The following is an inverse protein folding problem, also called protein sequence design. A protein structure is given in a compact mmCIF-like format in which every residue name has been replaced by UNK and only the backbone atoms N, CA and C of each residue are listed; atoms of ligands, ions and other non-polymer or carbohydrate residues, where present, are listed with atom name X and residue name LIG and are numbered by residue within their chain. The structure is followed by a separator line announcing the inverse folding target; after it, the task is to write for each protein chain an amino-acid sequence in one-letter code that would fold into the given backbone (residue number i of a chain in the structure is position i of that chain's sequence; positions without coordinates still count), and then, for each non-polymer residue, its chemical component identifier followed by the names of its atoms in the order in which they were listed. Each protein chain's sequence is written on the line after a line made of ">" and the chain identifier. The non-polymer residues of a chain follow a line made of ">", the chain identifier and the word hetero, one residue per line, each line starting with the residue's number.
data_IF_598573741663
#
_entry.id   IF_598573741663
#
_cell.length_a   1.000
_cell.length_b   1.000
_cell.length_c   1.000
_cell.angle_alpha   90.00
_cell.angle_beta   90.00
_cell.angle_gamma   90.00
#
_symmetry.space_group_name_H-M   'P 1'
#
loop_
_entity.id
_entity.type
_entity.pdbx_description
1 polymer ?
#
# COMPACT_ATOMS: atom_id res chain seq x y z
N UNK A 1 94.25 -53.58 -55.31
CA UNK A 1 93.37 -54.22 -54.06
C UNK A 1 92.41 -53.90 -53.53
N UNK A 2 91.77 -54.31 -53.10
CA UNK A 2 90.88 -54.08 -51.88
C UNK A 2 90.53 -52.86 -51.99
N UNK A 3 89.13 -52.55 -51.78
CA UNK A 3 87.96 -52.82 -51.67
C UNK A 3 87.52 -51.81 -49.80
N UNK A 4 86.90 -50.91 -50.06
CA UNK A 4 85.50 -50.53 -49.42
C UNK A 4 85.57 -49.47 -48.10
N UNK A 5 83.99 -49.23 -48.24
CA UNK A 5 83.43 -48.76 -46.94
C UNK A 5 84.04 -47.01 -46.55
N UNK A 6 83.27 -45.99 -46.83
CA UNK A 6 81.75 -45.59 -45.96
C UNK A 6 81.54 -45.63 -44.86
N UNK A 7 81.43 -44.02 -44.44
CA UNK A 7 80.52 -44.00 -42.95
C UNK A 7 80.36 -42.39 -43.03
N UNK A 8 79.12 -42.21 -43.17
CA UNK A 8 78.03 -41.13 -42.95
C UNK A 8 78.04 -40.09 -41.91
N UNK A 9 78.05 -38.78 -41.97
CA UNK A 9 77.20 -38.24 -40.60
C UNK A 9 76.12 -37.67 -41.04
N UNK A 10 74.92 -37.95 -40.58
CA UNK A 10 73.50 -37.75 -40.59
C UNK A 10 73.95 -36.43 -39.53
N UNK A 11 72.84 -34.92 -39.98
CA UNK A 11 72.57 -34.39 -39.09
C UNK A 11 70.88 -33.87 -39.54
N UNK A 12 70.35 -34.50 -38.16
CA UNK A 12 69.01 -34.82 -38.39
C UNK A 12 68.41 -33.06 -37.80
N UNK A 13 67.89 -32.26 -38.62
CA UNK A 13 67.14 -30.70 -38.37
C UNK A 13 65.30 -31.58 -38.32
N UNK A 14 65.54 -31.29 -36.93
CA UNK A 14 63.82 -31.41 -36.15
C UNK A 14 62.73 -30.37 -36.95
N UNK A 15 62.44 -30.63 -37.37
CA UNK A 15 61.02 -30.05 -38.08
C UNK A 15 59.98 -30.11 -36.83
N UNK A 16 59.78 -29.24 -35.79
CA UNK A 16 58.35 -29.24 -35.24
C UNK A 16 57.66 -29.07 -35.83
N UNK A 17 56.52 -29.55 -35.90
CA UNK A 17 54.95 -28.90 -36.64
C UNK A 17 54.74 -27.83 -35.29
N UNK A 18 54.41 -26.65 -35.64
CA UNK A 18 53.52 -25.35 -35.20
C UNK A 18 52.16 -26.11 -34.69
N UNK A 19 52.11 -26.40 -33.47
CA UNK A 19 50.71 -26.47 -33.65
C UNK A 19 49.90 -25.28 -33.39
N UNK A 20 49.20 -25.33 -34.32
CA UNK A 20 48.09 -23.97 -34.00
C UNK A 20 46.86 -23.84 -33.56
N UNK A 21 47.40 -23.60 -32.28
CA UNK A 21 46.35 -23.59 -30.95
C UNK A 21 45.15 -22.87 -31.79
N UNK A 22 43.89 -23.46 -32.28
CA UNK A 22 42.83 -23.04 -32.65
C UNK A 22 42.10 -22.84 -31.04
N UNK A 23 42.41 -21.25 -30.93
CA UNK A 23 41.73 -20.47 -29.65
C UNK A 23 40.31 -21.13 -30.10
N UNK A 24 39.55 -21.87 -29.10
CA UNK A 24 38.73 -21.67 -28.48
C UNK A 24 38.48 -20.43 -28.08
N UNK A 25 38.09 -19.48 -29.14
CA UNK A 25 36.87 -18.52 -28.93
C UNK A 25 35.64 -18.82 -28.20
N UNK A 26 35.61 -18.79 -26.82
CA UNK A 26 34.37 -19.16 -26.51
C UNK A 26 33.21 -17.97 -26.75
N UNK A 27 32.27 -18.35 -27.27
CA UNK A 27 31.44 -17.35 -28.32
C UNK A 27 30.84 -17.31 -26.75
N UNK A 28 30.42 -15.98 -25.78
CA UNK A 28 29.62 -15.34 -25.26
C UNK A 28 28.54 -16.02 -24.99
N UNK A 29 28.47 -16.50 -23.89
CA UNK A 29 26.91 -17.11 -23.87
C UNK A 29 26.02 -15.87 -23.53
N UNK A 30 25.28 -16.51 -24.60
CA UNK A 30 24.26 -15.45 -25.01
C UNK A 30 23.67 -14.67 -24.02
N UNK A 31 23.71 -13.12 -23.99
CA UNK A 31 22.88 -12.46 -22.63
C UNK A 31 21.44 -12.88 -22.87
N UNK A 32 20.69 -12.78 -21.50
CA UNK A 32 19.31 -12.37 -21.36
C UNK A 32 18.56 -11.58 -22.80
N UNK A 33 18.99 -10.56 -22.38
CA UNK A 33 18.99 -9.92 -23.66
C UNK A 33 19.12 -10.54 -24.86
N UNK A 34 20.03 -10.92 -25.58
CA UNK A 34 19.79 -11.65 -26.51
C UNK A 34 18.71 -12.80 -26.77
N UNK A 35 18.21 -13.57 -25.88
CA UNK A 35 17.37 -14.40 -25.77
C UNK A 35 15.98 -13.66 -25.45
N UNK A 36 15.63 -13.12 -25.25
CA UNK A 36 14.36 -12.09 -25.50
C UNK A 36 14.17 -11.56 -26.78
N UNK A 37 15.52 -10.80 -27.71
CA UNK A 37 15.62 -10.67 -28.96
C UNK A 37 15.37 -11.98 -30.11
N UNK A 38 15.80 -12.86 -29.55
CA UNK A 38 15.04 -13.88 -30.46
C UNK A 38 13.93 -14.58 -29.96
N UNK A 39 13.40 -14.60 -29.10
CA UNK A 39 11.77 -14.99 -29.02
C UNK A 39 10.88 -14.45 -29.48
N UNK A 40 9.79 -15.32 -30.46
CA UNK A 40 8.72 -14.86 -31.11
C UNK A 40 7.87 -14.24 -30.34
N UNK A 41 6.21 -13.24 -30.57
CA UNK A 41 5.81 -12.97 -30.05
C UNK A 41 4.99 -13.99 -29.16
N UNK A 42 4.83 -13.73 -27.92
CA UNK A 42 3.62 -14.77 -27.16
C UNK A 42 4.63 -15.77 -26.44
N UNK A 43 6.19 -15.92 -26.86
CA UNK A 43 7.05 -16.85 -26.26
C UNK A 43 7.03 -16.73 -24.41
N UNK A 44 6.87 -17.89 -24.23
CA UNK A 44 8.05 -18.14 -22.77
C UNK A 44 9.25 -18.31 -22.32
N UNK A 45 10.15 -17.18 -21.89
CA UNK A 45 11.57 -17.42 -21.81
C UNK A 45 12.16 -17.82 -20.10
N UNK A 46 12.35 -19.03 -19.78
CA UNK A 46 12.19 -19.24 -18.58
C UNK A 46 13.97 -19.32 -18.22
N UNK A 47 14.14 -18.37 -17.19
CA UNK A 47 15.16 -17.88 -16.45
C UNK A 47 15.46 -18.84 -15.60
N UNK A 48 16.40 -19.61 -15.43
CA UNK A 48 16.61 -20.23 -14.05
C UNK A 48 17.77 -19.29 -12.82
N UNK A 49 17.54 -19.48 -11.62
CA UNK A 49 18.45 -19.27 -10.67
C UNK A 49 19.84 -18.90 -11.40
N UNK A 50 20.49 -17.73 -11.04
CA UNK A 50 21.37 -17.49 -11.47
C UNK A 50 21.35 -15.63 -11.56
N UNK A 51 22.84 -15.22 -11.64
CA UNK A 51 22.69 -13.47 -11.62
C UNK A 51 22.73 -13.23 -13.33
N UNK A 52 21.87 -11.97 -13.71
CA UNK A 52 21.55 -11.75 -15.03
C UNK A 52 21.95 -10.26 -15.03
N UNK A 53 23.08 -9.65 -15.53
CA UNK A 53 23.59 -8.64 -15.63
C UNK A 53 23.49 -7.43 -16.49
N UNK A 54 22.43 -6.14 -16.61
CA UNK A 54 22.71 -5.57 -17.65
C UNK A 54 20.58 -5.04 -17.43
N UNK A 55 20.97 -4.06 -18.18
CA UNK A 55 19.11 -3.81 -18.13
C UNK A 55 18.18 -4.54 -19.59
N UNK A 56 17.26 -4.82 -19.07
CA UNK A 56 16.14 -5.65 -19.80
C UNK A 56 15.37 -4.97 -20.75
N UNK A 57 15.02 -4.87 -22.12
CA UNK A 57 14.48 -4.19 -22.68
C UNK A 57 12.83 -5.52 -23.07
N UNK A 58 11.68 -5.36 -22.73
CA UNK A 58 10.60 -5.71 -23.16
C UNK A 58 9.97 -4.86 -24.86
N UNK A 59 10.34 -5.36 -25.47
CA UNK A 59 10.19 -4.52 -26.84
C UNK A 59 8.74 -5.18 -27.76
N UNK A 60 8.88 -6.62 -27.55
CA UNK A 60 7.72 -7.92 -27.78
C UNK A 60 7.07 -8.41 -26.54
N UNK A 61 5.48 -8.95 -26.91
CA UNK A 61 5.26 -9.50 -26.04
C UNK A 61 5.60 -10.87 -25.63
N UNK A 62 6.43 -10.88 -24.55
CA UNK A 62 6.89 -11.78 -24.36
C UNK A 62 6.38 -12.54 -22.74
N UNK A 63 6.39 -13.69 -22.41
CA UNK A 63 6.34 -14.05 -21.35
C UNK A 63 7.74 -14.69 -20.67
N UNK A 64 8.47 -13.68 -19.23
CA UNK A 64 9.70 -14.06 -18.77
C UNK A 64 9.68 -14.50 -17.32
N UNK A 65 10.26 -15.91 -17.36
CA UNK A 65 9.67 -16.44 -15.80
C UNK A 65 10.60 -17.08 -15.19
N UNK A 66 10.84 -16.20 -14.05
CA UNK A 66 11.88 -16.95 -13.59
C UNK A 66 11.77 -17.60 -12.38
N UNK A 67 12.54 -18.95 -12.47
CA UNK A 67 12.99 -20.13 -11.74
C UNK A 67 13.55 -20.50 -10.74
N UNK A 68 12.80 -20.01 -9.19
CA UNK A 68 14.05 -20.19 -8.44
C UNK A 68 14.20 -18.48 -7.91
N UNK A 69 14.16 -17.46 -8.71
CA UNK A 69 14.12 -16.20 -8.22
C UNK A 69 15.59 -16.06 -9.13
N UNK A 70 16.09 -15.84 -10.11
CA UNK A 70 17.09 -15.52 -11.25
C UNK A 70 17.20 -14.27 -10.24
N UNK A 71 18.61 -12.98 -10.23
CA UNK A 71 18.84 -11.78 -10.35
C UNK A 71 18.80 -11.67 -11.59
N UNK A 72 18.36 -10.47 -11.67
CA UNK A 72 18.28 -9.25 -12.36
C UNK A 72 18.65 -8.30 -12.08
N UNK A 73 20.50 -7.94 -12.12
CA UNK A 73 21.06 -6.66 -11.52
C UNK A 73 21.21 -5.99 -12.97
N UNK A 74 20.84 -4.61 -12.60
CA UNK A 74 20.77 -3.30 -13.64
C UNK A 74 22.52 -2.97 -13.22
N UNK A 75 22.54 -2.19 -14.25
CA UNK A 75 24.28 -1.41 -14.49
C UNK A 75 24.46 -0.25 -13.33
N UNK A 76 23.20 0.05 -12.80
CA UNK A 76 23.13 1.47 -11.59
C UNK A 76 22.98 2.15 -12.48
N UNK A 77 22.43 2.30 -13.40
CA UNK A 77 21.95 3.16 -14.62
C UNK A 77 20.73 3.22 -14.88
N UNK A 78 19.63 4.24 -15.06
CA UNK A 78 18.74 3.94 -15.63
C UNK A 78 17.51 2.53 -15.04
N UNK A 79 16.50 2.61 -15.41
CA UNK A 79 15.63 1.19 -15.19
C UNK A 79 16.52 -0.01 -15.58
N UNK A 80 16.28 -1.06 -14.56
CA UNK A 80 16.27 -2.25 -14.94
C UNK A 80 15.81 -3.03 -15.79
N UNK A 81 14.73 -3.06 -15.58
CA UNK A 81 13.82 -3.78 -16.76
C UNK A 81 12.62 -2.75 -17.78
N UNK A 82 12.68 -2.56 -18.61
CA UNK A 82 11.64 -1.49 -18.95
C UNK A 82 10.46 -2.16 -19.90
N UNK A 83 9.42 -1.87 -20.48
CA UNK A 83 8.41 -2.99 -20.59
C UNK A 83 8.03 -1.84 -21.62
N UNK A 84 7.74 -2.54 -22.92
CA UNK A 84 7.14 -0.98 -23.96
C UNK A 84 6.24 -1.99 -25.04
N UNK A 85 6.09 -3.37 -25.25
CA UNK A 85 5.32 -4.16 -25.34
C UNK A 85 4.24 -4.20 -24.82
N UNK A 86 2.72 -4.10 -25.17
CA UNK A 86 2.00 -4.78 -24.68
C UNK A 86 1.64 -6.22 -23.78
N UNK A 87 1.01 -6.13 -23.11
CA UNK A 87 0.77 -7.78 -22.67
C UNK A 87 1.64 -9.01 -22.22
N UNK A 88 2.69 -8.08 -21.81
CA UNK A 88 4.04 -8.49 -21.35
C UNK A 88 4.12 -8.97 -19.81
N UNK A 89 4.36 -10.61 -19.85
CA UNK A 89 4.55 -11.18 -18.01
C UNK A 89 6.10 -10.70 -17.90
N UNK A 90 6.12 -10.26 -16.64
CA UNK A 90 7.27 -10.84 -15.63
C UNK A 90 6.88 -11.12 -14.32
N UNK A 91 8.06 -12.75 -13.97
CA UNK A 91 7.27 -13.14 -12.94
C UNK A 91 8.50 -13.76 -12.66
N UNK A 92 8.99 -13.66 -11.23
CA UNK A 92 9.34 -14.50 -10.09
C UNK A 92 10.77 -13.91 -10.09
N UNK A 93 11.26 -12.73 -10.24
CA UNK A 93 12.50 -12.43 -10.93
C UNK A 93 13.23 -11.93 -9.34
N UNK A 94 14.18 -11.67 -8.85
CA UNK A 94 15.04 -10.70 -7.82
C UNK A 94 15.25 -9.49 -9.11
N UNK A 95 15.21 -8.66 -8.55
CA UNK A 95 15.18 -7.29 -9.25
C UNK A 95 16.54 -6.01 -8.39
N UNK A 96 17.50 -5.98 -8.71
CA UNK A 96 18.23 -4.68 -8.15
C UNK A 96 18.84 -4.21 -9.27
N UNK A 97 20.05 -2.80 -8.27
CA UNK A 97 20.94 -1.97 -8.75
C UNK A 97 19.90 -1.07 -10.09
N UNK A 98 19.37 -0.54 -9.59
CA UNK A 98 18.92 0.46 -10.57
C UNK A 98 19.72 1.75 -9.99
N UNK A 99 19.73 2.75 -11.59
CA UNK A 99 19.53 4.27 -11.08
C UNK A 99 19.43 4.96 -9.97
N UNK A 100 19.64 5.60 -9.86
CA UNK A 100 19.86 6.74 -8.55
C UNK A 100 19.39 8.09 -8.66
N UNK A 101 18.71 8.11 -10.28
CA UNK A 101 18.68 9.44 -10.08
C UNK A 101 16.90 9.92 -10.30
N UNK A 102 16.48 10.67 -9.44
CA UNK A 102 15.29 10.74 -8.97
C UNK A 102 14.51 11.50 -10.38
N UNK A 103 15.12 12.65 -10.64
CA UNK A 103 14.74 13.36 -11.94
C UNK A 103 14.26 12.26 -13.11
N UNK A 104 14.87 11.35 -13.17
CA UNK A 104 15.11 10.28 -14.61
C UNK A 104 13.68 8.98 -13.77
N UNK A 105 13.85 8.88 -13.06
CA UNK A 105 12.60 8.12 -12.03
C UNK A 105 13.06 6.74 -12.35
N UNK A 106 14.66 6.51 -12.00
CA UNK A 106 15.14 5.16 -12.43
C UNK A 106 14.25 4.11 -11.71
N UNK A 107 13.75 3.15 -12.11
CA UNK A 107 13.19 2.14 -11.63
C UNK A 107 13.53 0.88 -11.73
N UNK A 108 13.08 0.21 -10.91
CA UNK A 108 13.61 -1.51 -10.78
C UNK A 108 12.66 -2.04 -12.37
N UNK A 109 11.52 -1.58 -12.18
CA UNK A 109 10.27 -2.26 -13.66
C UNK A 109 9.95 -0.58 -13.92
N UNK A 110 9.79 -0.09 -15.23
CA UNK A 110 9.00 0.27 -16.11
C UNK A 110 8.47 0.15 -16.88
N UNK A 111 7.03 0.44 -17.00
CA UNK A 111 5.67 0.47 -17.70
C UNK A 111 6.00 1.49 -18.58
N UNK A 112 5.92 1.23 -20.05
CA UNK A 112 5.09 2.14 -20.82
C UNK A 112 4.44 1.32 -22.31
N UNK A 113 3.37 0.72 -21.82
CA UNK A 113 2.46 -0.07 -22.04
C UNK A 113 1.26 -0.91 -21.44
N UNK A 114 0.24 -1.00 -21.88
CA UNK A 114 -0.59 -1.87 -21.62
C UNK A 114 -0.78 -3.44 -21.59
N UNK A 115 -1.97 -3.57 -20.29
CA UNK A 115 -2.33 -5.22 -20.00
C UNK A 115 -0.76 -5.87 -19.50
N UNK A 116 -0.06 -5.27 -19.25
CA UNK A 116 1.11 -5.99 -18.84
C UNK A 116 0.89 -6.72 -17.35
N UNK A 117 1.13 -7.91 -17.34
CA UNK A 117 1.27 -8.44 -15.59
C UNK A 117 2.74 -8.79 -14.95
N UNK A 118 2.55 -8.00 -14.20
CA UNK A 118 4.10 -7.93 -13.19
C UNK A 118 3.69 -8.84 -11.42
N UNK A 119 4.26 -9.94 -12.02
CA UNK A 119 4.09 -10.49 -10.50
C UNK A 119 5.44 -11.72 -9.76
N UNK A 120 4.49 -11.77 -8.20
CA UNK A 120 5.75 -12.37 -7.55
C UNK A 120 7.45 -11.99 -7.50
N UNK A 121 7.72 -10.68 -7.81
CA UNK A 121 8.99 -9.89 -8.09
C UNK A 121 9.44 -9.68 -6.68
N UNK A 122 10.53 -9.65 -6.12
CA UNK A 122 11.52 -8.80 -5.00
C UNK A 122 11.84 -7.81 -5.78
N UNK A 123 11.96 -6.59 -5.53
CA UNK A 123 12.04 -5.65 -6.19
C UNK A 123 13.46 -5.01 -4.53
N UNK A 124 14.82 -4.79 -4.48
CA UNK A 124 15.80 -4.45 -3.87
C UNK A 124 16.58 -3.45 -4.23
N UNK A 125 17.14 -2.35 -3.60
CA UNK A 125 18.29 -2.19 -4.15
C UNK A 125 17.61 -1.18 -5.25
N UNK A 126 16.76 -0.13 -5.37
CA UNK A 126 15.88 0.25 -5.89
C UNK A 126 15.57 1.90 -5.63
N UNK A 127 15.58 2.60 -6.60
CA UNK A 127 15.28 4.41 -6.12
C UNK A 127 13.57 4.27 -6.07
N UNK A 128 12.77 4.08 -7.66
CA UNK A 128 11.69 3.76 -7.87
C UNK A 128 11.03 1.83 -8.19
N UNK A 129 10.34 1.00 -7.15
CA UNK A 129 10.43 0.36 -7.39
C UNK A 129 9.19 -0.34 -8.88
N UNK A 130 7.83 -0.16 -8.85
CA UNK A 130 7.04 -0.10 -10.09
C UNK A 130 6.84 1.36 -10.69
N UNK A 131 7.18 1.60 -11.87
CA UNK A 131 6.62 2.37 -12.53
C UNK A 131 5.92 2.27 -13.57
N UNK A 132 4.42 2.75 -13.79
CA UNK A 132 3.79 2.52 -14.61
C UNK A 132 3.48 3.88 -15.60
N UNK A 133 3.71 4.39 -16.47
CA UNK A 133 4.05 6.28 -16.84
C UNK A 133 3.17 5.49 -17.89
N UNK A 134 1.64 6.33 -18.31
CA UNK A 134 1.10 5.96 -19.28
C UNK A 134 0.64 4.38 -20.15
N UNK A 135 -0.03 3.81 -18.70
CA UNK A 135 0.15 2.42 -18.51
C UNK A 135 -0.87 2.00 -17.99
N UNK A 136 -2.05 1.57 -19.04
CA UNK A 136 -3.20 0.89 -18.47
C UNK A 136 -3.43 -0.71 -18.33
N UNK A 137 -4.75 -1.04 -17.69
CA UNK A 137 -4.96 -2.59 -17.81
C UNK A 137 -3.83 -3.34 -17.29
N UNK A 138 -2.91 -2.84 -16.40
CA UNK A 138 -2.02 -3.60 -15.92
C UNK A 138 -2.65 -4.28 -14.55
N UNK A 139 -1.60 -5.52 -14.50
CA UNK A 139 -2.11 -6.42 -13.07
C UNK A 139 -0.34 -6.49 -12.52
N UNK A 140 -0.56 -5.37 -11.28
CA UNK A 140 0.83 -5.75 -10.36
C UNK A 140 0.30 -6.51 -9.35
N UNK A 141 1.01 -7.80 -8.94
CA UNK A 141 0.39 -8.56 -8.18
C UNK A 141 1.81 -9.55 -7.55
N UNK A 142 1.34 -9.61 -6.00
CA UNK A 142 2.36 -10.31 -5.19
C UNK A 142 3.75 -10.00 -5.16
N UNK A 143 4.19 -8.68 -5.88
CA UNK A 143 5.58 -8.07 -5.12
C UNK A 143 5.67 -7.83 -4.02
N UNK A 144 7.00 -7.84 -3.80
CA UNK A 144 7.57 -7.45 -2.42
C UNK A 144 8.69 -6.04 -2.64
N UNK A 145 8.24 -4.74 -2.66
CA UNK A 145 9.61 -3.52 -2.95
C UNK A 145 9.91 -3.32 -1.47
N UNK A 146 11.12 -3.32 -1.85
CA UNK A 146 12.15 -2.24 -0.74
C UNK A 146 13.00 -1.77 -1.08
N UNK A 147 13.32 -0.32 -0.70
CA UNK A 147 13.62 0.70 -0.57
C UNK A 147 15.04 0.89 -0.27
N UNK A 148 15.74 2.16 -0.42
CA UNK A 148 17.02 2.17 -0.56
C UNK A 148 17.38 2.91 0.85
N UNK A 149 17.72 1.79 2.35
CA UNK A 149 17.33 2.46 3.28
C UNK A 149 18.82 3.59 4.00
N UNK A 150 19.86 3.44 3.33
CA UNK A 150 21.10 4.24 3.23
C UNK A 150 20.92 5.78 2.66
N UNK A 151 19.54 5.93 2.18
CA UNK A 151 18.90 7.19 1.76
C UNK A 151 18.20 7.96 2.68
N UNK A 152 18.44 9.36 2.53
CA UNK A 152 17.56 9.95 3.49
C UNK A 152 15.87 9.32 2.61
N UNK A 153 14.93 10.33 3.26
CA UNK A 153 13.50 9.60 3.19
C UNK A 153 13.41 10.83 2.19
N UNK A 154 13.52 12.11 1.75
CA UNK A 154 13.60 12.85 0.65
C UNK A 154 14.19 12.51 -0.69
N UNK A 155 15.02 11.58 -0.34
CA UNK A 155 16.59 10.68 -1.55
C UNK A 155 15.39 9.78 -1.89
N UNK A 156 14.84 9.09 -1.32
CA UNK A 156 14.13 8.08 -1.67
C UNK A 156 12.70 8.02 -3.21
N UNK A 157 12.26 7.19 -3.90
CA UNK A 157 11.52 7.46 -4.54
C UNK A 157 10.02 6.26 -4.31
N UNK A 158 9.45 6.56 -4.95
CA UNK A 158 7.80 5.82 -4.71
C UNK A 158 8.21 4.09 -5.05
N UNK A 159 7.45 3.50 -4.45
CA UNK A 159 7.08 2.02 -4.60
C UNK A 159 6.52 1.32 -5.58
N UNK A 160 5.36 1.60 -5.97
CA UNK A 160 4.23 1.67 -6.83
C UNK A 160 3.87 3.17 -7.17
N UNK A 161 4.46 3.32 -8.31
CA UNK A 161 4.01 4.98 -9.05
C UNK A 161 3.20 4.58 -10.47
N UNK A 162 2.02 5.16 -10.48
CA UNK A 162 1.11 5.88 -11.38
C UNK A 162 0.81 6.85 -11.68
N UNK A 163 1.27 7.25 -12.64
CA UNK A 163 1.60 8.63 -13.51
C UNK A 163 0.34 8.13 -15.03
N UNK A 164 -0.59 8.86 -15.13
CA UNK A 164 -1.71 9.25 -16.28
C UNK A 164 -2.02 7.65 -16.50
N UNK A 165 -2.50 7.13 -15.79
CA UNK A 165 -2.26 5.32 -15.76
C UNK A 165 -3.56 5.02 -15.28
N UNK A 166 -4.73 4.48 -15.95
CA UNK A 166 -5.98 4.09 -15.79
C UNK A 166 -6.08 2.51 -15.16
N UNK A 167 -7.54 1.78 -15.26
CA UNK A 167 -7.87 0.72 -14.88
C UNK A 167 -6.72 -0.34 -15.04
N UNK A 168 -5.29 -0.06 -14.00
CA UNK A 168 -4.61 -1.01 -12.88
C UNK A 168 -5.58 -1.81 -11.96
N UNK A 169 -4.91 -2.98 -11.55
CA UNK A 169 -4.80 -3.35 -10.07
C UNK A 169 -3.80 -3.85 -9.55
N UNK A 170 -3.80 -3.14 -8.50
CA UNK A 170 -2.91 -3.47 -7.43
C UNK A 170 -3.25 -4.62 -6.26
N UNK A 171 -2.52 -5.85 -6.56
CA UNK A 171 -3.16 -6.84 -5.63
C UNK A 171 -1.92 -7.56 -4.69
N UNK A 172 -2.28 -7.30 -3.56
CA UNK A 172 -1.21 -8.39 -2.94
C UNK A 172 0.18 -7.89 -2.58
N UNK A 173 0.50 -6.67 -2.83
CA UNK A 173 2.14 -6.16 -2.89
C UNK A 173 2.13 -5.79 -1.64
N UNK A 174 3.31 -5.74 -0.95
CA UNK A 174 4.28 -5.30 0.50
C UNK A 174 5.36 -4.51 -0.32
N UNK A 175 4.90 -3.07 0.14
CA UNK A 175 5.83 -2.04 0.30
C UNK A 175 6.59 -1.23 1.28
N UNK A 176 7.96 -1.17 1.43
CA UNK A 176 8.32 -0.73 2.63
C UNK A 176 9.86 -0.11 1.99
N UNK A 177 10.09 0.96 3.11
CA UNK A 177 11.61 1.17 2.91
C UNK A 177 11.46 2.20 2.29
N UNK A 178 10.48 3.24 0.89
CA UNK A 178 10.33 3.77 -0.07
C UNK A 178 10.41 5.31 0.53
N UNK A 179 10.36 6.09 -0.20
CA UNK A 179 9.50 7.91 -0.07
C UNK A 179 8.20 7.69 0.01
N UNK A 180 7.88 6.90 -0.95
CA UNK A 180 6.15 6.92 -0.92
C UNK A 180 5.77 5.88 -1.13
N UNK A 181 4.66 4.93 -0.54
CA UNK A 181 4.66 3.55 -0.94
C UNK A 181 3.96 2.96 -2.17
N UNK A 182 2.81 3.89 -2.45
CA UNK A 182 1.84 4.02 -3.55
C UNK A 182 1.65 5.59 -3.87
N UNK A 183 2.44 5.86 -5.07
CA UNK A 183 1.72 7.16 -5.85
C UNK A 183 1.17 7.28 -6.96
N UNK A 184 -0.11 7.48 -6.97
CA UNK A 184 -1.24 7.53 -7.73
C UNK A 184 -1.75 8.94 -7.82
N UNK A 185 -1.43 9.40 -9.48
CA UNK A 185 -1.43 10.86 -9.91
C UNK A 185 -1.72 10.49 -11.36
N UNK A 186 -3.61 11.21 -11.37
CA UNK A 186 -3.92 10.66 -12.70
C UNK A 186 -4.34 9.50 -13.39
N UNK A 187 -4.60 8.88 -12.37
CA UNK A 187 -4.92 7.65 -12.55
C UNK A 187 -6.09 6.62 -11.77
N UNK A 188 -7.14 6.31 -12.74
CA UNK A 188 -8.83 6.22 -12.53
C UNK A 188 -9.43 5.10 -12.59
N UNK A 189 -10.15 4.41 -12.13
CA UNK A 189 -11.06 3.00 -12.09
C UNK A 189 -9.43 1.95 -11.60
N UNK A 190 -9.22 2.11 -10.80
CA UNK A 190 -7.97 1.41 -10.69
C UNK A 190 -7.95 0.33 -9.25
N UNK A 191 -8.00 -0.72 -9.31
CA UNK A 191 -8.28 -1.79 -8.24
C UNK A 191 -7.29 -1.67 -7.12
N UNK A 192 -7.25 -1.40 -5.58
CA UNK A 192 -5.82 -1.67 -5.07
C UNK A 192 -6.89 -2.12 -3.94
N UNK A 193 -6.19 -3.63 -3.68
CA UNK A 193 -6.31 -4.46 -3.32
C UNK A 193 -5.19 -5.49 -1.75
N UNK A 194 -5.78 -5.43 -1.04
CA UNK A 194 -4.87 -6.95 0.06
C UNK A 194 -3.51 -5.99 0.21
N UNK A 195 -3.21 -4.92 -0.05
CA UNK A 195 -1.67 -4.48 -0.18
C UNK A 195 -1.30 -4.17 1.37
N UNK A 196 0.37 -4.27 1.89
CA UNK A 196 0.59 -3.99 2.99
C UNK A 196 1.73 -2.93 2.60
N UNK A 197 1.86 -1.93 3.25
CA UNK A 197 2.66 -0.46 3.11
C UNK A 197 3.02 -0.08 4.45
N UNK A 198 4.26 -0.24 4.75
CA UNK A 198 4.43 0.46 5.59
C UNK A 198 6.14 0.83 6.32
N UNK A 199 6.36 1.31 7.07
CA UNK A 199 7.73 2.07 7.70
C UNK A 199 8.45 2.93 6.53
N UNK A 200 7.52 3.81 5.61
CA UNK A 200 7.92 4.81 4.50
C UNK A 200 7.07 6.19 5.25
N UNK A 201 7.14 6.78 4.18
CA UNK A 201 6.45 8.76 4.21
C UNK A 201 4.83 8.54 4.28
N UNK A 202 4.79 8.60 3.35
CA UNK A 202 3.09 8.69 2.92
C UNK A 202 2.68 7.03 2.28
N UNK A 203 1.75 6.32 3.02
CA UNK A 203 1.34 5.18 2.41
C UNK A 203 0.30 4.67 1.09
N UNK A 204 -0.38 5.87 1.41
CA UNK A 204 -0.85 6.68 -0.56
C UNK A 204 -0.36 7.60 -0.25
N UNK A 205 0.13 7.87 -1.49
CA UNK A 205 -0.07 9.44 -1.94
C UNK A 205 -0.50 9.41 -3.19
N UNK A 206 -1.89 10.35 -3.23
CA UNK A 206 -3.29 10.43 -3.93
C UNK A 206 -3.22 11.69 -4.37
N UNK A 207 -3.29 11.74 -5.91
CA UNK A 207 -4.18 13.30 -6.29
C UNK A 207 -4.81 12.98 -7.87
N UNK A 208 -5.81 13.81 -8.09
CA UNK A 208 -6.24 14.10 -9.16
C UNK A 208 -6.67 12.30 -10.14
N UNK A 209 -7.42 11.64 -8.97
CA UNK A 209 -7.57 10.45 -9.26
C UNK A 209 -9.12 9.77 -9.03
N UNK A 210 -9.62 9.76 -10.04
CA UNK A 210 -11.05 9.21 -9.82
C UNK A 210 -11.94 7.93 -9.73
N UNK A 211 -12.83 7.38 -9.04
CA UNK A 211 -13.04 6.30 -9.31
C UNK A 211 -12.30 4.90 -8.75
N UNK A 212 -11.33 5.15 -7.92
CA UNK A 212 -10.37 4.05 -7.43
C UNK A 212 -11.34 3.37 -6.51
N UNK A 213 -10.92 1.98 -6.89
CA UNK A 213 -11.59 1.39 -5.03
C UNK A 213 -9.74 0.70 -4.66
N UNK A 214 -10.26 1.05 -3.19
CA UNK A 214 -9.45 0.66 -2.18
C UNK A 214 -10.03 -0.39 -0.81
N UNK A 215 -9.62 -1.59 -1.13
CA UNK A 215 -10.47 -3.17 -0.34
C UNK A 215 -9.29 -4.08 0.17
N UNK A 216 -9.34 -3.75 1.67
CA UNK A 216 -8.50 -4.34 2.20
C UNK A 216 -7.09 -4.59 2.74
N UNK A 217 -6.74 -3.16 2.36
CA UNK A 217 -5.48 -2.71 2.46
C UNK A 217 -5.36 -2.48 3.72
N UNK A 218 -3.83 -2.65 4.11
CA UNK A 218 -3.28 -2.00 5.39
C UNK A 218 -1.91 -0.82 5.25
N UNK A 219 -1.98 0.32 5.86
CA UNK A 219 -1.25 1.42 5.51
C UNK A 219 -0.88 2.04 7.27
N UNK A 220 0.42 1.01 7.34
CA UNK A 220 0.32 1.41 9.17
C UNK A 220 2.32 1.44 9.49
N UNK A 221 2.47 1.81 10.23
CA UNK A 221 4.07 2.31 10.55
C UNK A 221 3.97 3.26 9.73
N UNK A 222 3.76 4.16 9.37
CA UNK A 222 3.80 5.25 8.44
C UNK A 222 4.53 6.50 8.90
N UNK A 223 4.78 7.44 8.60
CA UNK A 223 4.39 9.09 9.07
C UNK A 223 3.29 9.35 8.63
N UNK A 224 2.37 9.02 7.52
CA UNK A 224 1.28 9.27 7.20
C UNK A 224 0.90 8.30 6.54
N UNK A 225 -0.73 7.72 7.01
CA UNK A 225 -1.41 6.41 5.99
C UNK A 225 -1.75 6.92 4.82
N UNK A 226 -2.37 7.79 4.54
CA UNK A 226 -3.01 8.31 3.04
C UNK A 226 -3.31 9.70 3.06
N UNK A 227 -2.92 10.29 2.25
CA UNK A 227 -3.30 11.52 1.68
C UNK A 227 -4.26 11.46 0.98
N UNK A 228 -5.11 11.76 0.35
CA UNK A 228 -6.15 11.72 -0.86
C UNK A 228 -6.56 13.13 -0.77
N UNK A 229 -5.99 13.74 -2.44
CA UNK A 229 -6.57 14.83 -3.05
C UNK A 229 -6.97 15.01 -4.22
N UNK A 230 -8.05 16.40 -4.26
CA UNK A 230 -8.34 16.76 -5.64
C UNK A 230 -8.95 14.96 -6.38
N UNK A 231 -10.21 14.96 -5.50
CA UNK A 231 -10.43 13.51 -6.32
C UNK A 231 -12.03 13.04 -5.93
N UNK A 232 -12.54 12.31 -6.50
CA UNK A 232 -14.17 11.93 -6.56
C UNK A 232 -14.48 10.47 -6.70
N UNK A 233 -15.69 10.18 -6.00
CA UNK A 233 -16.33 8.62 -6.46
C UNK A 233 -15.07 7.77 -5.75
N UNK A 234 -14.12 7.71 -4.71
CA UNK A 234 -13.96 6.83 -4.41
C UNK A 234 -14.33 6.12 -3.55
N UNK A 235 -13.97 4.62 -3.51
CA UNK A 235 -14.42 3.53 -2.58
C UNK A 235 -13.96 3.07 -1.40
N UNK A 236 -13.92 3.24 -0.23
CA UNK A 236 -12.64 2.64 0.96
C UNK A 236 -13.56 1.59 1.52
N UNK A 237 -12.71 0.56 1.65
CA UNK A 237 -13.66 -0.81 2.38
C UNK A 237 -13.28 -1.04 3.17
N UNK A 238 -13.07 -1.59 4.19
CA UNK A 238 -12.16 -2.84 5.05
C UNK A 238 -10.57 -2.60 5.22
N UNK A 239 -10.45 -1.51 4.96
CA UNK A 239 -8.68 -0.76 5.03
C UNK A 239 -8.35 -0.93 6.65
N UNK A 240 -7.25 -0.97 6.97
CA UNK A 240 -6.42 -0.23 8.12
C UNK A 240 -5.61 0.73 8.27
N UNK A 241 -5.89 1.69 8.58
CA UNK A 241 -4.46 2.50 9.51
C UNK A 241 -4.80 2.75 10.06
N UNK A 242 -3.27 2.57 10.54
CA UNK A 242 -3.04 2.18 12.23
C UNK A 242 -1.20 2.76 12.37
N UNK A 243 -0.98 3.40 13.35
CA UNK A 243 0.28 3.16 14.43
C UNK A 243 0.52 5.02 12.84
N UNK A 244 0.38 5.03 12.49
CA UNK A 244 0.31 6.49 11.42
C UNK A 244 0.85 7.83 11.75
N UNK A 245 2.46 7.49 12.94
CA UNK A 245 2.62 9.08 13.60
C UNK A 245 3.99 9.76 13.06
N UNK A 246 3.98 11.02 12.83
CA UNK A 246 4.94 12.08 12.58
C UNK A 246 4.25 13.44 12.48
N UNK A 247 5.21 14.49 12.44
CA UNK A 247 4.93 15.44 12.43
C UNK A 247 3.75 15.78 11.28
N UNK A 248 2.77 17.01 11.34
CA UNK A 248 1.58 16.83 10.69
C UNK A 248 1.51 15.94 10.16
N UNK A 249 1.18 14.50 10.96
CA UNK A 249 0.35 13.19 10.13
C UNK A 249 -1.04 13.02 10.39
N UNK A 250 -1.50 12.14 10.06
CA UNK A 250 -2.51 11.62 9.68
C UNK A 250 -2.99 10.22 9.03
N UNK A 251 -3.78 9.38 9.64
CA UNK A 251 -4.17 7.89 9.20
C UNK A 251 -5.09 8.30 8.09
N UNK A 252 -5.55 9.00 7.83
CA UNK A 252 -6.25 9.47 6.52
C UNK A 252 -6.17 10.64 6.31
N UNK A 253 -6.35 11.49 5.14
CA UNK A 253 -6.32 12.73 4.93
C UNK A 253 -7.30 12.92 3.80
N UNK A 254 -8.13 13.71 4.03
CA UNK A 254 -9.09 14.06 2.68
C UNK A 254 -8.85 15.58 2.28
N UNK A 255 -8.57 16.14 1.41
CA UNK A 255 -8.58 17.25 0.61
C UNK A 255 -8.85 17.48 -0.53
N UNK A 256 -10.02 18.36 -0.41
CA UNK A 256 -11.00 18.65 -2.15
C UNK A 256 -11.49 17.13 -2.71
N UNK A 257 -12.16 16.09 -1.46
CA UNK A 257 -12.85 15.01 -1.64
C UNK A 257 -14.41 15.28 -2.07
N UNK A 258 -14.88 14.33 -3.00
CA UNK A 258 -16.17 14.49 -3.11
C UNK A 258 -16.90 12.82 -3.57
N UNK A 259 -18.25 12.73 -3.11
CA UNK A 259 -18.81 11.90 -3.19
C UNK A 259 -18.61 10.59 -3.08
N UNK A 260 -17.28 10.37 -1.73
CA UNK A 260 -16.82 8.97 -1.48
C UNK A 260 -17.22 8.37 -0.53
N UNK A 261 -17.12 6.97 -0.23
CA UNK A 261 -17.65 6.08 0.27
C UNK A 261 -16.48 5.79 1.38
N UNK A 262 -16.51 5.98 2.68
CA UNK A 262 -15.84 5.12 3.37
C UNK A 262 -16.33 4.32 4.27
N UNK A 263 -16.49 2.87 4.26
CA UNK A 263 -17.39 1.89 4.53
C UNK A 263 -16.06 0.71 5.58
N UNK A 264 -16.56 0.74 6.81
CA UNK A 264 -16.29 -0.52 7.59
C UNK A 264 -14.24 -0.66 8.01
N UNK A 265 -13.88 0.79 7.27
CA UNK A 265 -12.16 0.76 7.86
C UNK A 265 -11.80 0.84 9.25
N UNK A 266 -10.94 0.56 9.89
CA UNK A 266 -10.32 0.64 10.82
C UNK A 266 -9.18 1.97 10.82
N UNK A 267 -9.07 2.84 11.37
CA UNK A 267 -8.58 4.13 11.74
C UNK A 267 -7.87 4.38 13.36
N UNK A 268 -6.76 3.90 13.62
CA UNK A 268 -6.26 3.24 15.11
C UNK A 268 -4.72 3.81 15.42
N UNK A 269 -5.15 4.21 16.63
CA UNK A 269 -3.35 4.99 16.70
C UNK A 269 -2.69 6.16 15.73
N UNK A 270 -3.52 6.59 15.22
CA UNK A 270 -2.81 7.55 14.53
C UNK A 270 -2.86 9.22 15.34
N UNK A 271 -2.18 9.91 15.17
CA UNK A 271 -2.05 11.72 15.75
C UNK A 271 -3.36 12.45 15.12
N UNK A 272 -3.77 12.33 14.35
CA UNK A 272 -4.90 12.21 13.38
C UNK A 272 -6.04 11.43 12.77
N UNK A 273 -6.70 11.03 13.27
CA UNK A 273 -7.46 10.03 12.75
C UNK A 273 -7.89 10.00 11.30
N UNK A 274 -8.92 10.88 10.59
CA UNK A 274 -9.02 11.63 9.30
C UNK A 274 -8.92 13.33 9.72
N UNK A 275 -8.32 13.36 8.61
CA UNK A 275 -8.38 14.71 8.25
C UNK A 275 -9.27 15.01 7.26
N UNK A 276 -10.09 16.90 7.52
CA UNK A 276 -10.87 17.10 6.18
C UNK A 276 -10.46 18.55 6.14
N UNK A 277 -10.03 19.02 4.72
CA UNK A 277 -10.09 20.46 4.29
C UNK A 277 -11.05 20.15 2.86
N UNK A 278 -11.86 21.11 2.54
CA UNK A 278 -12.97 21.30 1.49
C UNK A 278 -13.35 20.04 0.96
N UNK A 279 -13.47 19.00 1.54
CA UNK A 279 -14.56 17.77 1.08
C UNK A 279 -15.70 17.89 1.42
N UNK A 280 -16.11 17.22 0.23
CA UNK A 280 -18.15 17.70 0.85
C UNK A 280 -18.61 16.58 0.65
N UNK A 281 -19.89 16.05 0.67
CA UNK A 281 -21.08 15.02 0.10
C UNK A 281 -20.14 13.22 0.19
N UNK A 282 -19.65 13.44 1.12
CA UNK A 282 -18.63 11.82 1.51
C UNK A 282 -19.64 11.36 2.59
N UNK A 283 -19.28 10.05 2.66
CA UNK A 283 -20.10 8.91 3.59
C UNK A 283 -19.54 8.31 3.86
N UNK A 284 -19.40 8.61 5.50
CA UNK A 284 -18.36 7.71 6.07
C UNK A 284 -19.24 6.76 7.62
N UNK A 285 -19.27 5.52 7.19
CA UNK A 285 -19.99 4.33 7.92
C UNK A 285 -19.65 3.04 8.19
N UNK A 286 -20.05 3.00 9.79
CA UNK A 286 -19.41 1.25 10.22
C UNK A 286 -17.87 1.50 10.05
N UNK A 287 -17.33 2.52 10.12
CA UNK A 287 -15.80 2.54 10.46
C UNK A 287 -15.60 2.18 12.01
N UNK A 288 -14.06 2.05 12.20
CA UNK A 288 -13.93 2.05 13.91
C UNK A 288 -12.79 3.16 13.83
N UNK A 289 -13.13 4.03 14.33
CA UNK A 289 -12.14 5.51 15.08
C UNK A 289 -11.72 4.88 16.42
N UNK A 290 -10.36 4.83 16.68
CA UNK A 290 -9.93 4.31 17.93
C UNK A 290 -8.81 4.74 18.24
N UNK A 291 -8.65 5.18 19.51
CA UNK A 291 -7.54 5.42 20.30
C UNK A 291 -6.24 6.23 19.39
N UNK A 292 -6.82 7.35 18.48
CA UNK A 292 -6.59 8.56 17.72
C UNK A 292 -6.32 9.42 18.76
N UNK A 293 -4.88 10.54 18.65
CA UNK A 293 -4.53 11.41 19.72
C UNK A 293 -6.16 11.93 19.11
N UNK A 294 -6.08 12.78 17.59
CA UNK A 294 -7.65 13.14 17.28
C UNK A 294 -8.34 12.55 16.07
N UNK A 295 -9.49 11.87 16.91
CA UNK A 295 -10.40 11.33 15.83
C UNK A 295 -10.44 12.11 14.85
N UNK A 296 -11.32 13.17 14.30
CA UNK A 296 -11.79 13.85 13.14
C UNK A 296 -10.86 15.26 13.64
N UNK A 297 -9.77 15.67 12.77
CA UNK A 297 -9.91 17.06 12.24
C UNK A 297 -10.45 17.94 11.28
N UNK A 298 -11.36 18.56 11.03
CA UNK A 298 -12.19 19.11 9.72
C UNK A 298 -12.28 20.57 9.96
N UNK A 299 -11.85 21.07 8.85
CA UNK A 299 -11.99 22.54 8.44
C UNK A 299 -14.24 22.47 8.54
N UNK A 300 -14.59 24.11 8.95
CA UNK A 300 -15.54 24.27 8.34
C UNK A 300 -16.06 24.18 6.75
N UNK A 301 -15.14 24.43 5.76
CA UNK A 301 -15.52 24.14 4.45
C UNK A 301 -15.55 22.81 4.28
N UNK A 302 -15.69 21.48 4.66
CA UNK A 302 -16.15 20.54 4.46
C UNK A 302 -17.13 20.41 4.85
N UNK A 303 -18.38 20.28 3.32
CA UNK A 303 -19.73 20.22 3.80
C UNK A 303 -20.80 19.44 3.46
N UNK A 304 -21.71 19.13 3.92
CA UNK A 304 -22.85 17.60 3.80
C UNK A 304 -22.11 16.29 3.46
N UNK A 305 -21.36 16.44 4.96
CA UNK A 305 -20.35 14.69 4.90
C UNK A 305 -21.42 14.16 6.17
N UNK A 306 -21.52 13.19 5.93
CA UNK A 306 -22.12 12.16 6.70
C UNK A 306 -21.47 11.01 7.69
N UNK A 307 -21.69 10.86 8.90
CA UNK A 307 -20.95 10.02 9.69
C UNK A 307 -22.50 8.85 10.14
N UNK A 308 -22.50 7.80 9.73
CA UNK A 308 -23.31 7.26 10.53
C UNK A 308 -23.17 5.70 11.04
N UNK A 309 -23.32 5.01 12.23
CA UNK A 309 -22.52 3.80 12.56
C UNK A 309 -21.72 3.43 13.07
N UNK A 310 -20.68 4.29 12.88
CA UNK A 310 -19.40 4.41 12.73
C UNK A 310 -19.33 4.19 14.85
N UNK A 311 -17.85 3.80 15.19
CA UNK A 311 -17.48 3.33 16.49
C UNK A 311 -16.56 4.27 16.60
N UNK A 312 -16.67 5.20 17.55
CA UNK A 312 -15.61 6.16 17.81
C UNK A 312 -15.09 5.96 19.71
N UNK A 313 -14.31 5.60 19.59
CA UNK A 313 -13.47 4.53 20.91
C UNK A 313 -12.42 5.26 21.59
N UNK A 314 -12.07 5.19 22.72
CA UNK A 314 -10.86 5.65 23.54
C UNK A 314 -10.12 7.11 22.66
N UNK A 315 -10.61 7.90 21.96
CA UNK A 315 -9.86 8.97 21.26
C UNK A 315 -9.78 9.85 22.37
N UNK A 316 -8.53 10.73 22.15
CA UNK A 316 -8.11 11.65 23.02
C UNK A 316 -9.22 13.01 22.63
N UNK A 317 -9.18 13.43 21.25
CA UNK A 317 -10.36 14.61 20.97
C UNK A 317 -11.00 13.32 19.70
N UNK A 318 -12.56 14.10 20.02
CA UNK A 318 -13.34 13.32 18.98
C UNK A 318 -13.70 13.96 18.23
N UNK A 319 -12.89 15.01 18.10
CA UNK A 319 -13.39 16.31 17.03
C UNK A 319 -12.40 17.47 17.26
N UNK A 320 -11.96 17.87 16.61
CA UNK A 320 -11.10 19.38 16.37
C UNK A 320 -11.65 20.26 14.99
N UNK A 321 -12.61 21.22 15.48
CA UNK A 321 -13.38 21.80 13.76
C UNK A 321 -12.48 23.19 14.07
N UNK A 322 -11.92 23.51 12.80
CA UNK A 322 -11.40 24.93 12.11
C UNK A 322 -12.06 25.37 12.14
N UNK A 323 -12.92 26.54 12.78
CA UNK A 323 -13.83 27.19 12.27
C UNK A 323 -14.80 27.33 13.24
N UNK A 324 -16.18 27.75 12.45
CA UNK A 324 -17.37 28.31 14.21
C UNK A 324 -18.31 26.84 14.05
N UNK A 325 -18.60 26.17 12.86
CA UNK A 325 -19.86 25.24 12.52
C UNK A 325 -19.93 24.22 11.36
N UNK A 326 -20.06 23.47 11.35
CA UNK A 326 -19.94 22.48 10.39
C UNK A 326 -21.48 22.06 9.44
N UNK A 327 -21.81 22.03 8.76
CA UNK A 327 -22.67 21.09 8.19
C UNK A 327 -22.25 19.18 7.99
N UNK A 328 -22.15 19.18 8.68
CA UNK A 328 -22.09 17.87 8.33
C UNK A 328 -23.00 17.11 9.55
N UNK A 329 -23.58 16.02 8.69
CA UNK A 329 -24.68 15.04 9.65
C UNK A 329 -24.06 13.74 10.54
N UNK A 330 -24.37 14.14 11.61
CA UNK A 330 -23.81 13.01 12.55
C UNK A 330 -24.97 11.62 12.37
N UNK A 331 -25.56 11.38 11.52
CA UNK A 331 -26.43 10.34 11.54
C UNK A 331 -27.37 10.18 10.15
N UNK A 332 -27.54 9.16 10.19
CA UNK A 332 -28.30 8.88 8.64
C UNK A 332 -29.51 8.03 9.43
N UNK A 333 -30.70 8.21 8.72
CA UNK A 333 -32.15 7.64 8.30
C UNK A 333 -32.18 7.08 9.89
N UNK A 334 -32.54 7.94 11.30
CA UNK A 334 -32.62 7.22 12.42
C UNK A 334 -31.52 6.69 13.09
N UNK A 335 -30.03 6.68 12.46
CA UNK A 335 -29.15 6.04 12.94
C UNK A 335 -27.83 7.04 13.32
N UNK A 336 -27.37 7.09 14.47
CA UNK A 336 -25.94 8.00 14.87
C UNK A 336 -24.79 6.90 15.17
N UNK A 337 -24.01 7.64 15.67
CA UNK A 337 -22.93 6.75 15.77
C UNK A 337 -22.23 6.57 17.56
N UNK A 338 -21.69 5.58 17.53
CA UNK A 338 -20.94 5.15 18.72
C UNK A 338 -20.10 5.57 19.25
N UNK A 339 -20.28 6.41 20.13
CA UNK A 339 -18.96 7.12 21.13
C UNK A 339 -18.99 6.41 22.47
N UNK A 340 -17.44 6.13 23.04
CA UNK A 340 -17.19 5.65 24.36
C UNK A 340 -17.41 6.59 25.00
N UNK A 341 -17.18 8.06 25.00
CA UNK A 341 -17.61 9.09 26.01
C UNK A 341 -19.23 9.16 26.53
N UNK A 342 -20.05 9.11 25.46
CA UNK A 342 -22.00 8.88 25.58
C UNK A 342 -22.15 8.23 27.15
N UNK A 343 -22.64 9.06 27.64
CA UNK A 343 -23.21 8.62 28.91
C UNK A 343 -24.38 8.95 29.21
N UNK A 344 -25.16 8.91 28.07
CA UNK A 344 -26.61 8.90 28.70
C UNK A 344 -27.15 7.35 28.70
N UNK A 345 -28.60 7.70 28.58
CA UNK A 345 -29.91 6.06 28.58
C UNK A 345 -30.33 6.11 27.58
N UNK A 346 -30.87 4.96 27.46
CA UNK A 346 -31.57 4.22 27.00
C UNK A 346 -33.12 3.65 27.44
N UNK A 347 -34.09 3.99 27.47
CA UNK A 347 -35.57 4.04 27.96
C UNK A 347 -36.16 3.13 27.42
N UNK A 348 -36.78 3.12 26.39
CA UNK A 348 -37.11 2.29 25.25
C UNK A 348 -36.46 1.12 24.97
N UNK A 349 -35.37 0.78 25.01
CA UNK A 349 -34.29 0.08 25.01
C UNK A 349 -34.29 -0.55 23.61
N UNK A 350 -34.26 0.71 22.54
CA UNK A 350 -34.15 0.30 20.98
C UNK A 350 -32.59 0.27 20.92
N UNK A 351 -31.78 0.78 21.34
CA UNK A 351 -30.29 1.00 21.04
C UNK A 351 -30.01 1.93 20.53
N UNK A 352 -30.90 2.93 20.96
CA UNK A 352 -30.46 4.93 20.91
C UNK A 352 -30.79 5.27 21.71
N UNK A 353 -29.76 6.03 22.10
CA UNK A 353 -29.61 7.12 23.38
C UNK A 353 -30.94 8.21 23.27
N UNK A 354 -31.82 8.35 23.93
CA UNK A 354 -32.75 9.02 24.50
C UNK A 354 -32.66 10.55 24.51
N UNK A 355 -31.12 10.80 25.01
CA UNK A 355 -30.25 12.34 24.74
C UNK A 355 -28.99 12.96 24.04
N UNK A 356 -28.96 13.46 23.14
CA UNK A 356 -28.07 14.01 22.39
C UNK A 356 -26.62 13.91 22.94
N UNK A 357 -25.53 13.48 21.99
CA UNK A 357 -24.41 13.02 22.27
C UNK A 357 -23.47 14.74 21.94
N UNK A 358 -23.05 15.54 23.08
CA UNK A 358 -22.40 16.44 22.27
C UNK A 358 -20.53 15.95 22.22
N UNK A 359 -20.86 16.47 20.83
CA UNK A 359 -19.21 15.79 20.61
C UNK A 359 -18.10 16.75 21.07
N UNK A 360 -18.47 17.93 20.98
CA UNK A 360 -17.51 18.68 21.65
C UNK A 360 -17.94 19.46 23.07
N UNK A 361 -16.77 19.65 23.69
CA UNK A 361 -16.71 20.30 24.85
C UNK A 361 -15.62 21.53 24.64
N UNK A 362 -15.94 22.68 25.58
CA UNK A 362 -15.30 23.85 26.08
C UNK A 362 -13.73 23.44 25.83
N UNK A 363 -13.59 23.08 26.09
CA UNK A 363 -11.77 22.23 26.36
C UNK A 363 -11.42 21.99 24.63
N UNK A 364 -11.91 21.18 24.11
CA UNK A 364 -11.96 20.91 22.40
C UNK A 364 -12.26 22.07 21.59
N UNK A 365 -13.35 22.88 21.88
CA UNK A 365 -13.27 23.78 21.44
C UNK A 365 -12.30 24.86 21.35
N UNK A 366 -11.57 25.33 22.57
CA UNK A 366 -10.29 25.95 22.58
C UNK A 366 -8.88 25.24 21.96
N UNK A 367 -8.61 24.09 22.07
CA UNK A 367 -7.77 23.24 21.39
C UNK A 367 -7.97 23.73 20.03
N UNK A 368 -9.22 23.41 19.29
CA UNK A 368 -8.85 23.91 18.33
C UNK A 368 -8.19 25.39 17.58
N UNK A 369 -8.20 26.15 18.65
CA UNK A 369 -7.78 27.43 18.28
C UNK A 369 -6.39 27.68 19.41
N UNK A 370 -6.25 26.78 20.08
CA UNK A 370 -4.69 26.61 20.23
C UNK A 370 -4.13 25.58 20.89
N UNK A 371 -3.44 24.46 20.00
CA UNK A 371 -2.96 23.08 19.93
C UNK A 371 -2.64 22.76 21.34
N UNK A 372 -1.45 23.72 22.00
CA UNK A 372 -1.00 24.05 22.88
C UNK A 372 -1.57 23.62 24.28
N UNK A 373 -3.28 24.11 24.25
CA UNK A 373 -3.55 23.56 24.83
C UNK A 373 -3.81 22.00 25.51
N UNK A 374 -3.47 21.15 24.85
CA UNK A 374 -3.94 19.69 24.51
C UNK A 374 -2.95 18.94 26.09
N UNK A 375 -2.01 19.73 26.14
CA UNK A 375 -0.98 19.40 27.42
C UNK A 375 -1.73 19.31 29.11
N UNK A 376 -2.54 20.20 29.18
CA UNK A 376 -4.06 20.03 29.73
C UNK A 376 -4.79 19.50 30.17
N UNK A 377 -4.97 18.47 28.75
CA UNK A 377 -6.00 17.59 28.71
C UNK A 377 -6.42 16.71 29.93
N UNK A 378 -7.86 16.50 30.52
CA UNK A 378 -7.79 15.54 31.43
C UNK A 378 -6.96 16.21 32.98
N UNK A 379 -6.72 17.54 33.20
CA UNK A 379 -5.98 17.92 34.01
C UNK A 379 -7.32 18.32 35.22
N UNK A 380 -6.86 19.06 36.34
CA UNK A 380 -7.84 18.95 37.14
C UNK A 380 -8.96 20.38 37.07
N UNK A 381 -8.12 21.02 36.06
CA UNK A 381 -8.53 22.74 36.09
C UNK A 381 -9.16 22.68 34.44
N UNK A 382 -8.88 21.50 33.75
CA UNK A 382 -9.93 21.26 32.53
C UNK A 382 -11.20 20.65 32.60
N UNK A 383 -11.12 19.95 33.24
CA UNK A 383 -12.31 19.11 34.13
C UNK A 383 -13.13 19.95 35.20
N UNK A 384 -12.91 20.76 35.91
CA UNK A 384 -13.55 22.10 36.34
C UNK A 384 -13.71 22.87 35.64
N UNK A 385 -13.22 23.62 34.29
CA UNK A 385 -13.63 24.33 33.11
C UNK A 385 -14.88 23.80 32.57
N UNK A 386 -15.10 22.17 32.07
CA UNK A 386 -15.80 21.43 31.26
C UNK A 386 -17.26 21.56 32.50
N UNK A 387 -17.45 21.41 33.82
CA UNK A 387 -18.47 21.22 34.89
C UNK A 387 -19.23 22.86 34.53
N UNK A 388 -17.91 23.58 35.12
CA UNK A 388 -18.28 25.10 35.32
C UNK A 388 -19.33 25.47 33.85
N UNK A 389 -18.56 25.17 32.54
CA UNK A 389 -19.78 25.67 31.48
C UNK A 389 -20.61 24.82 31.43
N UNK A 390 -20.95 23.53 31.90
CA UNK A 390 -22.12 22.66 31.61
C UNK A 390 -22.94 22.78 32.88
N UNK A 391 -22.93 23.77 33.78
CA UNK A 391 -23.15 24.17 34.86
C UNK A 391 -23.64 25.85 34.84
N UNK A 392 -22.85 26.22 34.04
CA UNK A 392 -23.15 27.86 33.33
C UNK A 392 -22.80 28.32 32.15
N UNK A 393 -23.93 27.72 31.27
CA UNK A 393 -23.73 27.88 29.91
C UNK A 393 -23.84 29.35 29.27
N UNK A 394 -22.64 30.30 29.65
CA UNK A 394 -22.62 31.42 29.63
C UNK A 394 -21.79 31.67 27.91
N UNK A 395 -21.07 30.45 27.65
CA UNK A 395 -20.11 30.90 26.70
C UNK A 395 -20.96 29.95 25.86
N UNK A 396 -21.84 30.52 24.57
CA UNK A 396 -22.60 29.67 23.45
C UNK A 396 -21.43 29.05 22.51
N UNK A 397 -20.77 27.68 22.76
CA UNK A 397 -20.07 27.25 21.88
C UNK A 397 -21.09 26.11 21.01
N UNK A 398 -21.24 26.71 20.16
CA UNK A 398 -21.97 25.92 19.13
C UNK A 398 -21.26 24.46 18.74
N UNK A 399 -21.71 23.53 19.77
CA UNK A 399 -20.98 21.94 19.63
C UNK A 399 -22.47 21.57 18.86
N UNK A 400 -21.00 20.62 17.45
CA UNK A 400 -21.78 19.30 17.17
C UNK A 400 -22.02 18.19 17.49
N UNK A 401 -23.56 17.98 17.36
CA UNK A 401 -24.32 17.18 17.76
C UNK A 401 -24.94 15.70 17.34
N UNK A 402 -24.49 14.82 18.12
CA UNK A 402 -24.97 13.52 17.88
C UNK A 402 -26.55 13.06 18.24
N UNK A 403 -27.84 13.21 17.35
CA UNK A 403 -29.16 13.35 17.76
C UNK A 403 -29.65 12.09 18.62
N UNK A 404 -28.42 11.01 17.75
CA UNK A 404 -29.30 9.08 17.79
C UNK A 404 -27.51 8.33 17.80
N UNK A 405 -27.22 8.97 19.43
CA UNK A 405 -26.20 8.00 19.20
C UNK A 405 -25.95 6.57 20.01
N UNK A 406 -25.94 5.68 19.35
CA UNK A 406 -25.82 4.22 19.17
C UNK A 406 -25.43 4.19 21.01
N UNK A 407 -25.64 2.93 21.53
CA UNK A 407 -26.01 2.40 22.75
C UNK A 407 -24.28 1.12 22.66
N UNK A 408 -24.63 0.70 21.84
CA UNK A 408 -23.62 -0.32 22.00
C UNK A 408 -22.17 0.28 20.39
N UNK A 409 -21.18 -0.41 20.53
CA UNK A 409 -20.56 -0.38 19.25
C UNK A 409 -20.78 -1.15 18.41
N UNK A 410 -20.78 -0.40 16.89
CA UNK A 410 -20.79 -1.39 16.36
C UNK A 410 -19.92 -2.57 15.43
N UNK A 411 -20.41 -3.98 15.27
CA UNK A 411 -19.43 -4.73 14.84
C UNK A 411 -18.77 -4.47 13.64
N UNK A 412 -17.76 -4.85 13.64
CA UNK A 412 -16.99 -4.29 12.28
C UNK A 412 -16.80 -6.17 12.00
N UNK A 413 -18.15 -5.91 11.21
CA UNK A 413 -18.43 -7.06 9.62
C UNK A 413 -17.70 -7.96 9.71
N UNK A 414 -16.92 -9.35 10.78
CA UNK A 414 -16.42 -10.10 10.74
C UNK A 414 -17.46 -11.77 10.00
N UNK A 415 -17.32 -11.69 8.60
CA UNK A 415 -17.60 -12.60 7.92
C UNK A 415 -17.56 -12.67 6.50
N UNK A 416 -16.87 -13.45 5.91
CA UNK A 416 -16.28 -14.14 4.43
C UNK A 416 -17.50 -14.17 3.58
N UNK A 417 -17.88 -13.95 2.78
CA UNK A 417 -18.37 -14.60 1.53
C UNK A 417 -19.52 -15.43 2.16
N UNK A 418 -20.93 -14.76 2.59
CA UNK A 418 -21.84 -14.72 1.93
C UNK A 418 -22.70 -14.07 0.69
N UNK A 419 -22.23 -14.52 -0.58
CA UNK A 419 -22.64 -13.00 -1.52
C UNK A 419 -24.06 -13.43 -1.62
N UNK A 420 -24.75 -13.24 -1.01
CA UNK A 420 -26.40 -13.37 -1.80
C UNK A 420 -26.22 -13.00 -3.30
N UNK A 421 -26.19 -14.40 -4.20
CA UNK A 421 -26.62 -13.59 -5.34
C UNK A 421 -27.44 -12.86 -5.70
N UNK A 422 -27.37 -11.81 -6.13
CA UNK A 422 -28.08 -10.94 -7.32
C UNK A 422 -27.14 -9.75 -8.20
N UNK A 423 -26.59 -10.29 -9.36
CA UNK A 423 -26.72 -9.50 -10.49
C UNK A 423 -26.13 -7.93 -10.23
N UNK A 424 -25.43 -7.67 -10.70
CA UNK A 424 -25.14 -7.16 -11.83
C UNK A 424 -23.72 -7.43 -12.42
N UNK A 425 -23.77 -7.27 -13.91
CA UNK A 425 -23.09 -7.85 -14.57
C UNK A 425 -21.46 -7.47 -15.07
N UNK A 426 -20.50 -7.69 -15.41
CA UNK A 426 -19.26 -7.28 -16.02
C UNK A 426 -18.19 -8.47 -16.12
N UNK A 427 -19.04 -9.35 -17.22
CA UNK A 427 -18.08 -10.79 -17.51
C UNK A 427 -16.91 -10.78 -18.33
N UNK A 428 -15.85 -11.51 -17.52
CA UNK A 428 -14.50 -12.09 -17.67
C UNK A 428 -14.37 -13.49 -18.10
N UNK A 429 -14.12 -14.01 -19.85
CA UNK A 429 -14.32 -15.30 -19.84
C UNK A 429 -12.91 -16.00 -19.27
N UNK A 430 -13.63 -16.67 -18.11
CA UNK A 430 -12.23 -17.86 -17.70
C UNK A 430 -12.56 -18.99 -18.45
N UNK A 431 -11.56 -19.50 -19.44
CA UNK A 431 -11.24 -20.95 -19.78
C UNK A 431 -11.05 -21.62 -18.87
N UNK A 432 -12.14 -22.26 -18.34
CA UNK A 432 -11.92 -23.76 -17.19
C UNK A 432 -10.65 -24.74 -17.88
N UNK A 433 -10.02 -24.89 -17.70
CA UNK A 433 -9.04 -26.03 -17.46
C UNK A 433 -9.66 -27.20 -16.40
N UNK A 434 -10.34 -28.16 -16.75
CA UNK A 434 -10.78 -29.42 -15.41
C UNK A 434 -9.47 -30.15 -15.33
N UNK A 435 -9.21 -30.58 -13.95
CA UNK A 435 -8.49 -31.87 -13.80
C UNK A 435 -9.26 -32.31 -12.55
N UNK A 436 -9.71 -33.18 -12.58
CA UNK A 436 -10.35 -34.28 -11.32
C UNK A 436 -9.59 -35.07 -11.00
N UNK A 437 -9.59 -35.54 -9.82
CA UNK A 437 -8.94 -36.69 -8.98
C UNK A 437 -8.24 -36.37 -7.71
N UNK A 438 -8.96 -36.26 -6.29
CA UNK A 438 -10.03 -37.48 -5.72
C UNK A 438 -9.29 -37.93 -5.00
N UNK A 439 -9.17 -37.99 -3.52
CA UNK A 439 -9.38 -38.41 -2.29
C UNK A 439 -8.86 -38.32 -1.21
N UNK A 440 -10.16 -38.78 -0.12
CA UNK A 440 -9.96 -37.90 1.06
C UNK A 440 -8.93 -38.92 2.35
N UNK A 441 -8.29 -37.81 3.48
CA UNK A 441 -8.13 -38.73 4.43
C UNK A 441 -8.07 -37.66 5.64
N UNK A 442 -8.81 -38.16 6.56
CA UNK A 442 -9.26 -37.60 8.19
C UNK A 442 -8.32 -38.12 9.36
N UNK A 443 -8.32 -37.39 10.20
CA UNK A 443 -7.68 -37.40 11.15
C UNK A 443 -5.95 -36.67 11.53
N UNK A 444 -5.69 -36.19 12.31
CA UNK A 444 -5.64 -36.25 13.85
C UNK A 444 -5.84 -35.04 14.71
N UNK A 445 -6.44 -34.81 15.37
CA UNK A 445 -6.16 -34.00 16.90
C UNK A 445 -4.94 -35.16 17.77
N UNK A 446 -4.67 -33.77 18.47
CA UNK A 446 -4.46 -33.97 19.90
C UNK A 446 -2.83 -34.06 20.39
N UNK A 447 -2.70 -33.61 21.67
CA UNK A 447 -1.56 -33.37 22.32
C UNK A 447 -0.32 -32.58 22.30
N UNK A 448 0.33 -31.59 23.00
CA UNK A 448 -0.20 -31.57 24.44
C UNK A 448 1.09 -30.31 24.84
N UNK A 449 0.63 -29.85 26.05
CA UNK A 449 1.39 -28.78 26.49
C UNK A 449 2.70 -29.38 27.19
N UNK A 450 3.79 -28.48 27.05
CA UNK A 450 4.71 -28.58 28.48
C UNK A 450 6.11 -28.04 27.81
N UNK A 451 7.42 -27.17 28.06
CA UNK A 451 7.49 -26.89 29.79
C UNK A 451 8.58 -25.23 29.56
N UNK A 452 8.52 -24.48 29.81
CA UNK A 452 9.51 -23.45 30.98
C UNK A 452 10.53 -23.75 30.67
N UNK A 453 11.61 -22.75 30.10
CA UNK A 453 12.13 -21.99 31.54
C UNK A 453 13.24 -20.80 30.60
N UNK A 454 12.74 -19.37 31.01
CA UNK A 454 13.94 -18.36 31.94
C UNK A 454 15.47 -18.68 31.10
N UNK A 455 15.74 -17.52 30.39
CA UNK A 455 17.13 -16.71 30.64
C UNK A 455 16.77 -15.15 30.56
N UNK A 456 17.54 -14.54 31.97
CA UNK A 456 17.48 -13.05 32.52
C UNK A 456 18.11 -11.95 31.47
N UNK A 457 17.77 -10.77 32.12
CA UNK A 457 18.48 -9.78 31.91
C UNK A 457 19.94 -9.60 32.55
N UNK A 458 20.93 -9.13 31.60
CA UNK A 458 22.10 -8.23 32.12
C UNK A 458 21.92 -6.92 31.56
N UNK A 459 22.13 -5.75 32.31
CA UNK A 459 22.69 -4.65 32.21
C UNK A 459 24.32 -5.13 32.51
N UNK A 460 24.34 -3.98 31.64
CA UNK A 460 26.21 -3.49 31.76
C UNK A 460 26.45 -1.84 31.31
#
# INVERSE_FOLDING_TARGET
>A
MKLSQHFHRLVLALLIPAAVSLGQHAVPAASLQDRIDLAGPGDTIMVRQGMYEGNLLLAKNVTLLGIGYPVLRGTGQGSVVVVTADSCTLAGFIIEHCGGMLVQEDAGILLKSTGNTIENNQLRDILFGIYLYRSHGNVIRGNRIVGRQELELGERGGGIHLWDSHYNRLIGNTVSYERDGFYIQNASHTWIESNEVFALRYGLHYMYADSNTFLRNKFHDNVAGAAIMYSRGIVMKHNVFNHNRGFASYGILFQDCHDMTADSNIVADNVIGMFFEASTDNLFRRNLVAQNDVALEMFANSTNNIFTENSFIDNLSPLMLIGKRTETRWGHEGRGNYWSSYKGYDLDNDGIGDVPMKIQNVFTYLEGRQPNLRLYLYSPASQALAVAAEAFPIVDINSELDRQPLMKPVALGSRGARMNNREEELAVPERRIALWMGIPIALLMGIGLSLFRRVHWRMG
#
